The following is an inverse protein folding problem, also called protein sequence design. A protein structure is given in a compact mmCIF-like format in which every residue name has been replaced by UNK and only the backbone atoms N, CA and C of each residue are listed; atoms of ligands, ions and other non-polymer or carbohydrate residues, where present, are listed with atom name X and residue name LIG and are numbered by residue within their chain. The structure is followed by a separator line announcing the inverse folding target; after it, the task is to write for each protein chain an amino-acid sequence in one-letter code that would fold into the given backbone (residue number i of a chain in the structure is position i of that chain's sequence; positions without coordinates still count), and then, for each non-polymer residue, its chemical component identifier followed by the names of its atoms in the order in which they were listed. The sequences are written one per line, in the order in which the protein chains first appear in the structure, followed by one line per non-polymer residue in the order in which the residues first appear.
data_IF_334125751510
#
_entry.id   IF_334125751510
#
_cell.length_a   1.000
_cell.length_b   1.000
_cell.length_c   1.000
_cell.angle_alpha   90.00
_cell.angle_beta   90.00
_cell.angle_gamma   90.00
#
_symmetry.space_group_name_H-M   'P 1'
#
loop_
_entity.id
_entity.type
_entity.pdbx_description
1 polymer ?
#
# COMPACT_ATOMS: atom_id res chain seq x y z
N UNK A 1 6.31 4.53 3.05
CA UNK A 1 5.27 3.94 4.54
C UNK A 1 4.03 3.91 3.45
N UNK A 2 3.11 2.56 3.60
CA UNK A 2 1.74 2.47 2.85
C UNK A 2 0.97 3.09 3.86
N UNK A 3 1.26 2.73 5.03
CA UNK A 3 0.43 3.80 6.30
C UNK A 3 0.53 5.46 5.75
N UNK A 4 0.88 5.75 5.34
CA UNK A 4 1.46 7.20 5.37
C UNK A 4 0.69 7.74 3.94
N UNK A 5 0.57 6.68 2.84
CA UNK A 5 0.02 7.09 1.55
C UNK A 5 -1.23 7.36 2.09
N UNK A 6 -2.04 6.09 2.20
CA UNK A 6 -3.18 6.56 3.08
C UNK A 6 -3.81 7.60 3.57
N UNK A 7 -2.90 7.69 4.80
CA UNK A 7 -3.47 9.28 5.62
C UNK A 7 -3.48 10.13 4.68
N UNK A 8 -2.20 10.42 3.51
CA UNK A 8 -2.34 11.57 2.82
C UNK A 8 -3.31 11.65 1.59
N UNK A 9 -4.28 10.57 1.41
CA UNK A 9 -5.34 10.15 0.51
C UNK A 9 -6.59 11.39 1.46
N UNK A 10 -6.78 10.51 2.28
CA UNK A 10 -7.92 10.92 3.34
C UNK A 10 -7.95 12.14 3.69
N UNK A 11 -6.55 12.92 3.97
CA UNK A 11 -6.71 14.03 4.24
C UNK A 11 -6.85 15.36 2.93
N UNK A 12 -6.59 14.42 1.70
CA UNK A 12 -6.85 15.26 0.26
C UNK A 12 -8.18 15.41 -0.22
N UNK A 13 -8.73 13.86 0.45
CA UNK A 13 -10.18 14.12 0.14
C UNK A 13 -11.26 14.68 1.21
N UNK A 14 -10.56 15.21 2.00
CA UNK A 14 -11.16 15.93 3.19
C UNK A 14 -11.00 17.47 2.83
N UNK A 15 -10.04 17.97 2.45
CA UNK A 15 -9.61 19.08 1.54
C UNK A 15 -10.51 19.07 0.49
N UNK A 16 -10.41 18.57 -0.08
CA UNK A 16 -11.35 18.73 -2.00
C UNK A 16 -12.35 19.18 -1.30
N UNK A 17 -12.96 18.44 -0.33
CA UNK A 17 -14.62 18.41 -0.08
C UNK A 17 -14.39 19.58 0.79
N UNK A 18 -14.37 20.47 1.62
CA UNK A 18 -14.07 21.69 1.96
C UNK A 18 -14.26 22.86 1.38
N UNK A 19 -13.28 22.80 0.32
CA UNK A 19 -12.60 23.65 -0.86
C UNK A 19 -13.99 23.70 -2.08
N UNK A 20 -14.47 22.57 -2.65
CA UNK A 20 -15.71 22.53 -3.01
C UNK A 20 -16.70 23.25 -1.91
N UNK A 21 -17.09 22.76 -0.89
CA UNK A 21 -17.86 23.63 -0.16
C UNK A 21 -17.84 25.02 -0.31
N UNK A 22 -16.49 25.50 0.07
CA UNK A 22 -16.53 27.14 0.14
C UNK A 22 -16.70 27.82 -1.16
N UNK A 23 -16.31 26.64 -2.71
CA UNK A 23 -16.82 27.51 -4.01
C UNK A 23 -17.68 27.38 -4.33
N UNK A 24 -18.65 26.86 -3.53
CA UNK A 24 -20.23 26.27 -3.69
C UNK A 24 -20.41 25.75 -5.34
N UNK A 25 -19.59 24.82 -5.74
CA UNK A 25 -19.66 24.01 -7.02
C UNK A 25 -20.50 23.42 -7.23
N UNK A 26 -21.65 23.75 -8.44
CA UNK A 26 -22.55 22.64 -8.22
C UNK A 26 -22.68 21.10 -8.86
N UNK A 27 -22.89 20.15 -8.00
CA UNK A 27 -22.96 18.63 -7.82
C UNK A 27 -22.90 18.11 -6.58
N UNK A 28 -22.84 16.48 -6.97
CA UNK A 28 -22.71 15.89 -5.51
C UNK A 28 -21.89 16.41 -4.74
N UNK A 29 -21.72 17.38 -3.94
CA UNK A 29 -21.31 17.27 -2.61
C UNK A 29 -21.19 16.26 -1.62
N UNK A 30 -21.06 14.86 -2.25
CA UNK A 30 -20.78 13.51 -1.57
C UNK A 30 -19.41 13.58 -0.29
N UNK A 31 -19.53 13.01 0.53
CA UNK A 31 -18.80 13.02 1.49
C UNK A 31 -17.55 12.01 1.24
N UNK A 32 -16.83 12.47 1.53
CA UNK A 32 -15.32 11.36 1.33
C UNK A 32 -15.66 9.66 1.89
N UNK A 33 -15.39 8.64 0.66
CA UNK A 33 -16.01 7.49 1.38
C UNK A 33 -14.67 6.85 1.04
N UNK A 34 -14.60 5.76 1.56
CA UNK A 34 -13.27 5.05 1.44
C UNK A 34 -13.22 4.04 0.55
N UNK A 35 -12.67 3.67 -0.25
CA UNK A 35 -12.52 2.59 -1.48
C UNK A 35 -12.61 1.37 -0.77
N UNK A 36 -14.00 0.65 -1.18
CA UNK A 36 -14.01 -0.70 -0.83
C UNK A 36 -13.39 -1.84 -1.50
N UNK A 37 -12.99 -1.85 -2.81
CA UNK A 37 -12.44 -2.57 -3.39
C UNK A 37 -10.52 -3.07 -3.59
N UNK A 38 -9.98 -2.42 -2.55
CA UNK A 38 -8.88 -2.65 -2.82
C UNK A 38 -8.35 -3.93 -2.42
N UNK A 39 -8.07 -4.61 -3.58
CA UNK A 39 -7.40 -6.19 -3.11
C UNK A 39 -5.34 -5.89 -2.76
N UNK A 40 -4.68 -5.02 -3.04
CA UNK A 40 -3.56 -4.61 -2.62
C UNK A 40 -3.04 -3.16 -1.74
N UNK A 41 -1.49 -3.79 -1.13
CA UNK A 41 -1.19 -2.43 -0.62
C UNK A 41 0.16 -2.41 -1.00
N UNK A 42 0.36 -1.00 -1.39
CA UNK A 42 1.60 -1.28 -1.96
C UNK A 42 3.14 -0.41 -1.05
N UNK A 43 3.87 -0.66 -0.78
CA UNK A 43 5.10 -0.40 0.19
C UNK A 43 6.07 0.20 -0.72
N UNK A 44 6.65 1.46 -0.47
CA UNK A 44 7.83 2.29 -1.15
C UNK A 44 8.95 1.89 -0.08
N UNK A 45 8.46 2.16 1.53
CA UNK A 45 9.63 1.55 2.23
C UNK A 45 8.84 1.32 3.86
N UNK A 46 9.53 0.75 4.40
CA UNK A 46 9.20 -0.18 5.53
C UNK A 46 9.17 -1.58 5.51
N UNK A 47 10.30 -2.34 4.30
CA UNK A 47 10.04 -3.41 4.51
C UNK A 47 11.79 -3.77 3.93
N UNK A 48 12.26 -5.31 4.37
CA UNK A 48 13.54 -5.93 3.72
C UNK A 48 13.69 -7.08 3.39
N UNK A 49 14.14 -7.53 1.85
CA UNK A 49 14.39 -9.10 1.88
C UNK A 49 15.61 -9.34 2.58
N UNK A 50 15.28 -10.45 3.00
CA UNK A 50 16.74 -10.98 3.76
C UNK A 50 17.87 -11.56 2.86
N UNK A 51 19.15 -11.90 3.24
CA UNK A 51 19.97 -12.18 2.47
C UNK A 51 20.07 -13.54 1.91
N UNK A 52 18.62 -14.33 2.22
CA UNK A 52 18.65 -15.25 1.35
C UNK A 52 17.67 -15.43 0.26
N UNK A 53 17.04 -13.96 -0.16
CA UNK A 53 16.20 -13.93 -0.73
C UNK A 53 15.14 -14.75 -1.02
N UNK A 54 15.01 -15.08 -0.03
CA UNK A 54 13.50 -15.93 0.51
C UNK A 54 12.49 -15.78 1.32
N UNK A 55 13.14 -14.84 2.09
CA UNK A 55 11.94 -13.61 3.25
C UNK A 55 11.79 -12.20 3.10
N UNK A 56 10.94 -11.86 3.44
CA UNK A 56 10.65 -10.52 3.37
C UNK A 56 10.11 -10.24 4.80
N UNK A 57 10.77 -8.94 5.45
CA UNK A 57 10.20 -8.90 6.52
C UNK A 57 9.93 -7.23 6.55
N UNK A 58 8.39 -7.21 7.19
CA UNK A 58 7.95 -5.66 7.34
C UNK A 58 8.51 -5.03 8.74
N UNK A 59 8.64 -3.94 8.44
CA UNK A 59 8.64 -3.08 9.88
C UNK A 59 7.94 -2.02 10.24
N UNK A 60 7.01 -1.89 9.23
CA UNK A 60 5.65 -1.05 9.65
C UNK A 60 4.87 -0.61 10.75
N UNK A 61 5.92 -1.28 11.96
CA UNK A 61 4.89 -1.21 13.21
C UNK A 61 3.24 -1.86 13.10
N UNK A 62 2.80 -3.02 11.92
CA UNK A 62 1.58 -2.96 11.36
C UNK A 62 1.71 -4.77 12.32
N UNK A 63 2.55 -5.15 12.58
CA UNK A 63 3.03 -6.33 13.07
C UNK A 63 2.54 -7.59 11.95
N UNK A 64 2.79 -7.36 10.71
CA UNK A 64 3.25 -8.44 10.19
C UNK A 64 3.99 -9.44 9.84
N UNK A 65 4.99 -8.94 9.95
CA UNK A 65 6.74 -9.69 10.89
C UNK A 65 7.11 -9.79 9.37
N UNK A 66 7.88 -11.22 9.36
CA UNK A 66 8.47 -11.71 8.56
C UNK A 66 7.95 -12.91 7.16
N UNK A 67 7.66 -12.88 6.32
CA UNK A 67 6.87 -13.17 5.29
C UNK A 67 7.81 -14.08 4.29
N UNK A 68 7.37 -15.67 4.06
CA UNK A 68 7.78 -16.52 3.35
C UNK A 68 7.58 -16.39 2.05
N UNK A 69 8.71 -15.93 0.88
CA UNK A 69 8.24 -15.67 -0.27
C UNK A 69 8.22 -17.10 -1.28
N UNK A 70 7.15 -17.07 -1.88
CA UNK A 70 6.56 -18.93 -2.65
C UNK A 70 6.25 -18.19 -3.56
N UNK A 71 6.83 -18.27 -4.71
CA UNK A 71 7.13 -18.41 -6.39
C UNK A 71 8.23 -19.37 -6.78
N UNK A 72 7.82 -19.30 -7.94
CA UNK A 72 9.06 -19.82 -9.06
C UNK A 72 9.82 -19.32 -9.49
N UNK A 73 10.08 -18.08 -9.23
CA UNK A 73 11.30 -16.81 -9.59
C UNK A 73 12.47 -17.10 -8.56
N UNK A 74 13.37 -17.25 -9.09
CA UNK A 74 14.89 -17.15 -8.48
C UNK A 74 15.11 -15.66 -8.35
N UNK A 75 15.20 -14.99 -6.94
CA UNK A 75 15.58 -13.74 -6.67
C UNK A 75 16.75 -13.34 -6.51
N UNK A 76 17.74 -14.13 -6.72
CA UNK A 76 19.10 -14.35 -6.69
C UNK A 76 20.01 -13.53 -7.92
N UNK A 77 18.90 -13.38 -8.93
CA UNK A 77 19.79 -12.63 -10.31
C UNK A 77 19.22 -11.12 -10.26
N UNK A 78 18.23 -10.67 -9.17
CA UNK A 78 17.70 -9.39 -9.34
C UNK A 78 18.67 -8.97 -8.22
N UNK A 79 19.15 -7.57 -8.50
CA UNK A 79 20.40 -6.60 -7.66
C UNK A 79 19.10 -6.00 -6.53
N UNK A 80 19.40 -6.16 -5.06
CA UNK A 80 18.47 -5.82 -4.25
C UNK A 80 17.78 -4.06 -4.54
N UNK A 81 19.00 -3.64 -4.97
CA UNK A 81 18.77 -1.74 -5.35
C UNK A 81 17.53 -1.76 -6.53
N UNK A 82 17.38 -2.63 -7.35
CA UNK A 82 16.46 -2.74 -8.25
C UNK A 82 15.28 -2.87 -8.27
N UNK A 83 15.07 -3.48 -7.23
CA UNK A 83 13.66 -3.63 -6.22
C UNK A 83 13.24 -2.33 -5.55
N UNK A 84 12.57 -1.70 -6.18
CA UNK A 84 11.78 -0.28 -5.74
C UNK A 84 10.76 -0.42 -4.60
N UNK A 85 10.06 -1.30 -4.99
CA UNK A 85 8.65 -1.79 -4.17
C UNK A 85 8.22 -2.56 -4.19
N UNK A 86 7.10 -3.19 -2.99
CA UNK A 86 6.50 -4.57 -2.82
C UNK A 86 5.16 -4.44 -2.67
N UNK A 87 4.15 -5.12 -3.40
CA UNK A 87 3.27 -5.39 -3.20
C UNK A 87 2.55 -6.25 -2.45
N UNK A 88 2.01 -6.19 -1.21
CA UNK A 88 0.92 -7.35 -1.24
C UNK A 88 -0.54 -7.22 -1.82
N UNK A 89 -0.52 -8.27 -1.90
CA UNK A 89 -2.09 -8.82 -2.66
C UNK A 89 -3.05 -9.80 -2.13
N UNK A 90 -3.85 -9.27 -1.78
CA UNK A 90 -4.96 -10.43 -0.86
C UNK A 90 -5.58 -11.51 -2.35
N UNK A 91 -4.87 -12.74 -1.82
CA UNK A 91 -5.45 -13.75 -2.64
C UNK A 91 -6.84 -13.96 -2.59
N UNK A 92 -7.78 -14.01 -3.68
CA UNK A 92 -9.08 -14.28 -4.32
C UNK A 92 -9.91 -14.84 -3.53
N UNK A 93 -9.58 -15.94 -3.26
CA UNK A 93 -9.63 -17.26 -2.46
C UNK A 93 -9.89 -16.99 -0.95
N UNK A 94 -10.94 -16.87 -1.12
CA UNK A 94 -11.65 -16.55 0.53
C UNK A 94 -11.06 -17.59 1.34
N UNK A 95 -10.21 -18.33 1.75
CA UNK A 95 -9.54 -19.43 2.71
C UNK A 95 -8.59 -18.50 3.49
#
# INVERSE_FOLDING_TARGET
MARQAAAERAAFAIKRFFDNCKAKVPGKKGYPRFQKNNRSVEYKTGWKLLEDRKHITFKDKCGIGQLKLIGTWDLHFYQIKQIKRVRIVKRSDGY
#
